data_IF_892304923670
#
_entry.id   IF_892304923670
#
_cell.length_a   1.000
_cell.length_b   1.000
_cell.length_c   1.000
_cell.angle_alpha   90.00
_cell.angle_beta   90.00
_cell.angle_gamma   90.00
#
_symmetry.space_group_name_H-M   'P 1'
#
loop_
_entity.id
_entity.type
_entity.pdbx_description
1 polymer ?
#
# COMPACT_ATOMS: atom_id res chain seq x y z
N UNK A 1 22.02 -51.56 30.58
CA UNK A 1 22.21 -51.36 28.80
C UNK A 1 21.01 -51.26 28.29
N UNK A 2 20.64 -49.63 28.21
CA UNK A 2 20.44 -48.95 27.54
C UNK A 2 19.79 -49.47 25.65
N UNK A 3 18.12 -49.37 25.60
CA UNK A 3 17.85 -49.09 24.24
C UNK A 3 16.22 -48.91 24.70
N UNK A 4 16.15 -47.49 24.40
CA UNK A 4 15.07 -46.91 24.80
C UNK A 4 14.02 -46.66 22.85
N UNK A 5 12.98 -47.54 24.04
CA UNK A 5 11.55 -47.54 22.65
C UNK A 5 11.05 -46.16 22.36
N UNK A 6 11.56 -45.89 21.24
CA UNK A 6 10.85 -45.00 19.93
C UNK A 6 9.49 -45.44 19.55
N UNK A 7 8.42 -45.10 19.95
CA UNK A 7 7.86 -45.25 19.06
C UNK A 7 6.12 -44.57 19.61
N UNK A 8 5.97 -43.83 18.81
CA UNK A 8 4.42 -42.79 18.39
C UNK A 8 3.85 -41.89 19.28
N UNK A 9 4.20 -41.10 19.46
CA UNK A 9 3.29 -39.96 19.85
C UNK A 9 2.71 -39.30 18.21
N UNK A 10 1.50 -39.51 18.14
CA UNK A 10 0.89 -39.02 16.99
C UNK A 10 0.56 -37.41 17.23
N UNK A 11 1.57 -36.88 16.70
CA UNK A 11 1.48 -35.04 16.73
C UNK A 11 0.19 -34.82 15.58
N UNK A 12 -1.17 -35.02 15.88
CA UNK A 12 -2.12 -34.45 15.44
C UNK A 12 -2.26 -33.17 15.83
N UNK A 13 -1.53 -32.07 15.21
CA UNK A 13 -1.39 -30.47 15.66
C UNK A 13 -1.76 -30.32 13.62
N UNK A 14 -2.86 -30.76 13.26
CA UNK A 14 -3.55 -30.96 12.05
C UNK A 14 -4.76 -29.43 12.13
N UNK A 15 -4.17 -28.37 11.38
CA UNK A 15 -5.64 -27.63 10.71
C UNK A 15 -6.03 -26.19 11.16
N UNK A 16 -5.31 -25.56 12.36
CA UNK A 16 -5.95 -24.28 12.42
C UNK A 16 -4.97 -23.35 11.33
N UNK A 17 -5.35 -23.65 10.13
CA UNK A 17 -5.32 -22.46 9.56
C UNK A 17 -5.54 -21.05 10.16
N UNK A 18 -4.72 -20.24 10.07
CA UNK A 18 -4.99 -19.20 10.35
C UNK A 18 -6.51 -18.76 9.42
N UNK A 19 -7.09 -17.94 9.92
CA UNK A 19 -7.94 -17.52 9.11
C UNK A 19 -7.11 -16.68 8.32
N UNK A 20 -6.96 -16.13 7.04
CA UNK A 20 -6.43 -15.28 6.24
C UNK A 20 -6.75 -14.14 6.33
N UNK A 21 -6.07 -13.39 8.06
CA UNK A 21 -6.69 -12.27 8.11
C UNK A 21 -6.16 -11.06 7.00
N UNK A 22 -7.42 -10.33 6.63
CA UNK A 22 -7.42 -9.42 5.50
C UNK A 22 -6.71 -8.53 5.93
N UNK A 23 -5.33 -8.43 5.36
CA UNK A 23 -3.46 -7.41 5.48
C UNK A 23 -4.31 -5.92 5.43
N UNK A 24 -3.90 -5.06 5.99
CA UNK A 24 -4.55 -4.19 6.02
C UNK A 24 -3.32 -3.21 4.63
N UNK A 25 -3.39 -2.47 4.16
CA UNK A 25 -2.63 -2.34 3.17
C UNK A 25 -2.58 -0.44 3.14
N UNK A 26 -1.65 0.10 3.69
CA UNK A 26 -1.80 1.63 3.81
C UNK A 26 -1.36 2.20 2.33
N UNK A 27 -1.82 3.01 2.00
CA UNK A 27 -2.02 3.83 0.33
C UNK A 27 -1.44 5.59 0.74
N UNK A 28 -0.58 6.00 0.47
CA UNK A 28 -0.69 7.22 0.26
C UNK A 28 -1.04 8.13 -1.12
N UNK A 29 -1.87 8.83 -1.20
CA UNK A 29 -2.19 10.02 -2.76
C UNK A 29 -2.23 10.79 -2.41
N UNK A 30 -2.03 11.43 -3.43
CA UNK A 30 -1.96 12.75 -3.87
C UNK A 30 -3.21 13.27 -3.87
N UNK A 31 -4.04 14.34 -3.33
CA UNK A 31 -5.49 14.97 -3.89
C UNK A 31 -6.05 14.62 -5.26
N UNK A 32 -5.60 15.13 -6.39
CA UNK A 32 -6.04 14.77 -7.75
C UNK A 32 -6.66 13.19 -8.17
N UNK A 33 -5.44 12.21 -7.38
CA UNK A 33 -6.27 11.10 -7.44
C UNK A 33 -6.88 10.23 -6.89
N UNK A 34 -7.00 10.81 -5.72
CA UNK A 34 -8.13 10.10 -4.53
C UNK A 34 -8.98 9.50 -5.18
N UNK A 35 -9.95 10.33 -5.56
CA UNK A 35 -11.48 10.02 -5.95
C UNK A 35 -11.53 8.89 -6.78
N UNK A 36 -10.61 8.47 -7.75
CA UNK A 36 -10.20 7.48 -8.12
C UNK A 36 -10.08 6.50 -7.55
N UNK A 37 -9.26 6.65 -6.58
CA UNK A 37 -8.95 5.25 -5.49
C UNK A 37 -10.55 4.97 -4.52
N UNK A 38 -10.88 6.20 -4.57
CA UNK A 38 -12.22 6.28 -3.26
C UNK A 38 -13.18 5.12 -4.48
N UNK A 39 -13.67 5.57 -5.42
CA UNK A 39 -14.43 4.66 -6.38
C UNK A 39 -14.00 3.44 -6.45
N UNK A 40 -12.86 3.04 -6.75
CA UNK A 40 -12.36 1.83 -6.83
C UNK A 40 -12.38 0.63 -5.49
N UNK A 41 -12.28 1.34 -4.35
CA UNK A 41 -11.58 0.66 -3.32
C UNK A 41 -12.86 -0.48 -2.97
N UNK A 42 -14.01 -0.13 -3.02
CA UNK A 42 -14.80 -1.61 -2.73
C UNK A 42 -14.76 -2.74 -3.76
N UNK A 43 -14.26 -2.65 -4.58
CA UNK A 43 -14.04 -3.75 -5.55
C UNK A 43 -12.34 -4.47 -5.46
N UNK A 44 -11.52 -3.58 -5.06
CA UNK A 44 -10.10 -3.78 -4.77
C UNK A 44 -10.06 -4.80 -3.49
N UNK A 45 -11.24 -3.93 -2.44
CA UNK A 45 -10.93 -4.87 -0.97
C UNK A 45 -11.53 -6.51 -1.04
N UNK A 46 -12.47 -6.05 -1.98
CA UNK A 46 -13.47 -7.38 -2.57
C UNK A 46 -12.27 -8.76 -3.35
N UNK A 47 -12.09 -8.12 -4.17
CA UNK A 47 -11.23 -8.70 -4.81
C UNK A 47 -9.65 -9.64 -4.37
N UNK A 48 -8.91 -8.10 -3.65
CA UNK A 48 -8.13 -8.98 -2.75
C UNK A 48 -8.08 -9.49 -1.87
N UNK A 49 -9.11 -9.66 -1.17
CA UNK A 49 -9.26 -9.66 0.53
C UNK A 49 -8.91 -8.64 0.76
N UNK A 50 -7.96 -8.01 0.99
CA UNK A 50 -7.00 -6.72 1.58
C UNK A 50 -8.18 -5.84 2.28
N UNK A 51 -7.63 -5.04 3.16
CA UNK A 51 -8.28 -3.80 3.74
C UNK A 51 -7.48 -2.81 3.27
N UNK A 52 -7.51 -1.79 2.87
CA UNK A 52 -6.90 -0.72 2.41
C UNK A 52 -6.72 0.80 3.10
N UNK A 53 -6.25 0.79 3.73
CA UNK A 53 -6.00 2.48 4.60
C UNK A 53 -5.45 3.41 3.81
N UNK A 54 -6.36 4.42 3.18
CA UNK A 54 -6.16 5.40 2.46
C UNK A 54 -5.94 6.57 2.97
N UNK A 55 -4.96 7.68 3.04
CA UNK A 55 -4.50 8.56 3.51
C UNK A 55 -4.37 9.47 2.12
N UNK A 56 -4.85 10.80 2.43
CA UNK A 56 -4.51 12.02 1.17
C UNK A 56 -4.03 13.51 1.68
N UNK A 57 -2.94 13.45 1.30
CA UNK A 57 -2.26 15.23 1.08
C UNK A 57 -2.34 15.57 0.32
N UNK A 58 -1.48 16.85 0.27
CA UNK A 58 -0.66 17.42 -0.91
C UNK A 58 0.79 16.57 -1.20
N UNK A 59 1.40 16.59 -2.52
CA UNK A 59 2.48 16.01 -2.78
C UNK A 59 3.93 16.45 -1.79
N UNK A 60 3.88 17.64 -1.71
CA UNK A 60 4.88 18.38 -0.49
C UNK A 60 5.13 17.51 0.72
N UNK A 61 3.68 17.00 1.15
CA UNK A 61 3.56 16.70 2.28
C UNK A 61 3.84 15.45 2.25
N UNK A 62 3.05 14.24 1.46
CA UNK A 62 3.75 13.12 1.73
C UNK A 62 4.90 13.12 1.31
N UNK A 63 5.63 13.71 0.48
CA UNK A 63 7.11 13.92 0.37
C UNK A 63 7.44 13.62 1.75
N UNK A 64 7.40 14.99 2.56
CA UNK A 64 8.06 14.85 3.73
C UNK A 64 8.22 14.12 4.71
N UNK A 65 6.43 13.05 4.94
CA UNK A 65 6.18 12.47 5.74
C UNK A 65 7.05 10.88 5.38
N UNK A 66 7.01 10.52 4.19
CA UNK A 66 8.07 9.46 3.52
C UNK A 66 9.55 9.57 4.27
N UNK A 67 9.93 10.73 3.69
CA UNK A 67 11.43 11.04 4.00
C UNK A 67 12.05 11.19 5.89
N UNK A 68 10.40 10.93 6.33
CA UNK A 68 10.43 11.28 7.53
C UNK A 68 10.42 9.81 8.46
N UNK A 69 10.25 8.81 7.69
CA UNK A 69 9.95 7.42 7.88
C UNK A 69 9.11 6.97 8.36
N UNK A 70 7.77 7.06 7.84
CA UNK A 70 6.76 7.08 8.08
C UNK A 70 6.44 5.41 7.02
N UNK A 71 5.25 4.77 7.81
CA UNK A 71 5.65 3.38 6.88
C UNK A 71 4.07 3.49 6.08
N UNK A 72 4.34 3.25 4.84
CA UNK A 72 3.41 2.63 3.76
C UNK A 72 3.99 1.69 2.72
N UNK A 73 2.79 0.96 2.07
CA UNK A 73 3.33 0.18 0.96
C UNK A 73 2.84 0.62 -0.43
N UNK A 74 2.35 1.83 -0.33
CA UNK A 74 1.76 2.30 -1.77
C UNK A 74 1.56 3.93 -1.84
N UNK A 75 2.58 4.62 -2.76
CA UNK A 75 2.21 6.00 -2.82
C UNK A 75 1.99 6.62 -4.61
N UNK A 76 1.27 7.32 -4.75
CA UNK A 76 0.38 7.63 -5.69
C UNK A 76 0.84 9.03 -5.58
N UNK A 77 1.79 9.25 -5.99
CA UNK A 77 2.25 10.74 -6.47
C UNK A 77 2.94 11.46 -8.09
N UNK A 78 3.24 12.31 -7.86
CA UNK A 78 3.53 12.81 -9.28
C UNK A 78 5.30 12.27 -9.70
N UNK A 79 5.50 11.63 -10.88
CA UNK A 79 6.40 11.63 -11.23
C UNK A 79 8.11 12.02 -10.86
N UNK A 80 8.06 13.29 -11.05
CA UNK A 80 9.36 13.91 -10.13
C UNK A 80 9.45 13.51 -8.72
N UNK A 81 8.30 13.39 -8.10
CA UNK A 81 8.28 13.20 -6.67
C UNK A 81 8.63 11.58 -6.47
N UNK A 82 8.29 11.03 -7.13
CA UNK A 82 8.33 9.42 -6.83
C UNK A 82 9.74 9.09 -7.60
N UNK A 83 10.53 9.97 -8.40
CA UNK A 83 11.82 9.69 -8.54
C UNK A 83 13.10 10.43 -7.62
N UNK A 84 11.94 11.90 -7.41
CA UNK A 84 13.29 11.71 -5.88
C UNK A 84 13.11 10.85 -4.68
N UNK A 85 11.93 10.21 -4.86
CA UNK A 85 11.96 9.42 -3.25
C UNK A 85 12.84 8.26 -3.47
N UNK A 86 12.81 7.63 -5.06
CA UNK A 86 13.53 6.31 -5.24
C UNK A 86 14.97 7.04 -5.34
N UNK A 87 15.45 8.04 -5.56
CA UNK A 87 16.48 8.41 -5.63
C UNK A 87 17.39 8.18 -4.22
N UNK A 88 16.52 8.62 -3.40
CA UNK A 88 16.75 8.28 -1.76
C UNK A 88 16.56 6.80 -1.23
N UNK A 89 16.10 6.36 -2.05
CA UNK A 89 15.65 4.88 -1.26
C UNK A 89 14.77 4.74 -0.30
N UNK A 90 13.67 5.62 -0.09
CA UNK A 90 12.47 5.89 0.38
C UNK A 90 11.49 5.04 -0.67
N UNK A 91 11.45 4.65 -1.75
CA UNK A 91 10.49 3.68 -2.51
C UNK A 91 11.59 3.02 -3.39
N UNK A 92 10.73 1.65 -3.45
CA UNK A 92 11.50 0.57 -4.50
C UNK A 92 11.93 1.35 -5.60
N UNK A 93 13.70 1.08 -5.93
CA UNK A 93 13.60 1.76 -8.00
C UNK A 93 13.10 0.38 -8.65
N UNK A 94 12.44 1.45 -9.19
CA UNK A 94 11.64 0.55 -10.98
C UNK A 94 10.16 0.31 -10.36
N UNK A 95 10.05 0.50 -9.16
CA UNK A 95 8.07 -0.14 -9.19
C UNK A 95 7.51 1.10 -9.42
N UNK A 96 7.34 2.10 -9.64
CA UNK A 96 6.89 3.62 -10.21
C UNK A 96 6.17 3.28 -11.82
N UNK A 97 4.86 3.39 -11.84
CA UNK A 97 4.45 2.94 -12.79
C UNK A 97 3.59 3.76 -13.07
N UNK A 98 2.86 4.58 -14.37
CA UNK A 98 2.04 5.40 -14.37
C UNK A 98 0.75 4.89 -14.60
N UNK A 99 -0.08 5.43 -13.94
CA UNK A 99 -1.58 5.07 -13.35
C UNK A 99 -2.10 6.06 -14.37
N UNK A 100 -2.55 7.46 -14.38
CA UNK A 100 -2.88 8.03 -15.27
C UNK A 100 -2.07 9.72 -15.59
N UNK A 101 -3.22 10.14 -16.40
CA UNK A 101 -2.67 11.61 -16.72
C UNK A 101 -3.89 12.28 -15.95
N UNK A 102 -3.33 13.48 -14.97
CA UNK A 102 -4.37 14.89 -14.76
C UNK A 102 -4.54 16.10 -15.43
N UNK A 103 -5.42 16.59 -15.80
CA UNK A 103 -5.14 17.79 -16.95
C UNK A 103 -5.65 19.02 -15.68
N UNK A 104 -4.78 20.17 -15.94
CA UNK A 104 -4.56 21.19 -15.12
C UNK A 104 -5.67 22.14 -15.90
N UNK A 105 -7.06 22.72 -14.88
CA UNK A 105 -7.75 23.36 -15.78
C UNK A 105 -7.68 24.81 -14.14
N UNK A 106 -7.77 26.08 -14.90
CA UNK A 106 -7.83 27.17 -14.15
C UNK A 106 -9.28 27.39 -14.86
N UNK A 107 -10.08 27.92 -13.72
CA UNK A 107 -11.28 28.33 -13.34
C UNK A 107 -11.69 29.17 -12.24
N UNK A 108 -12.32 30.71 -13.42
CA UNK A 108 -12.69 31.80 -12.63
C UNK A 108 -14.02 31.88 -12.29
N UNK A 109 -14.60 32.54 -11.05
CA UNK A 109 -16.09 32.66 -11.14
C UNK A 109 -16.52 33.44 -12.31
N UNK A 110 -18.03 33.84 -12.29
CA UNK A 110 -18.56 34.26 -13.43
C UNK A 110 -18.53 35.77 -13.08
N UNK A 111 -18.18 36.58 -13.84
CA UNK A 111 -17.96 38.16 -13.84
C UNK A 111 -16.95 38.98 -13.03
#
# INVERSE_FOLDING_TARGET
MKMTAITFAVLMAAGASPSAAAAEVKVLTAGAFKQVLVALLPEIEKQSGNKVALDNDTVGALVKRIEAGESFDLAVLTPGALEGLAGKGKIVAGSATKLARVGIGVVVKEG
#
